data_IF_379516773388
#
_entry.id   IF_379516773388
#
_cell.length_a   1.000
_cell.length_b   1.000
_cell.length_c   1.000
_cell.angle_alpha   90.00
_cell.angle_beta   90.00
_cell.angle_gamma   90.00
#
_symmetry.space_group_name_H-M   'P 1'
#
loop_
_entity.id
_entity.type
_entity.pdbx_description
1 polymer ?
#
# COMPACT_ATOMS: atom_id res chain seq x y z
N UNK A 1 18.04 5.03 -28.56
CA UNK A 1 17.11 5.14 -27.34
C UNK A 1 16.06 4.34 -27.73
N UNK A 2 15.96 3.25 -27.19
CA UNK A 2 14.75 2.37 -26.79
C UNK A 2 14.92 2.28 -25.39
N UNK A 3 13.89 2.91 -25.10
CA UNK A 3 13.03 2.91 -23.82
C UNK A 3 12.75 1.57 -23.92
N UNK A 4 12.85 1.04 -22.48
CA UNK A 4 12.66 -0.48 -22.02
C UNK A 4 10.66 -0.30 -21.91
N UNK A 5 10.52 -1.41 -22.72
CA UNK A 5 8.95 -1.43 -22.49
C UNK A 5 8.51 -1.35 -20.72
N UNK A 6 7.34 -0.97 -20.30
CA UNK A 6 6.83 -0.52 -18.76
C UNK A 6 7.00 -1.75 -18.33
N UNK A 7 6.52 -3.03 -18.81
CA UNK A 7 6.73 -3.94 -17.78
C UNK A 7 7.66 -4.26 -17.58
N UNK A 8 9.24 -3.91 -17.79
CA UNK A 8 10.25 -4.46 -17.72
C UNK A 8 10.43 -3.61 -16.23
N UNK A 9 10.14 -2.87 -16.10
CA UNK A 9 10.28 -2.01 -15.24
C UNK A 9 9.66 -2.28 -14.05
N UNK A 10 7.89 -3.15 -14.35
CA UNK A 10 7.20 -4.03 -13.28
C UNK A 10 8.13 -4.87 -12.71
N UNK A 11 8.76 -6.31 -13.29
CA UNK A 11 9.29 -7.12 -13.67
C UNK A 11 10.69 -6.96 -12.07
N UNK A 12 11.26 -5.75 -12.28
CA UNK A 12 12.48 -5.63 -11.29
C UNK A 12 12.09 -5.02 -9.95
N UNK A 13 10.84 -4.37 -9.32
CA UNK A 13 9.84 -4.07 -8.61
C UNK A 13 10.11 -5.43 -7.44
N UNK A 14 9.73 -6.66 -8.31
CA UNK A 14 9.48 -7.56 -7.62
C UNK A 14 10.82 -8.58 -7.36
N UNK A 15 12.28 -8.20 -7.71
CA UNK A 15 13.20 -8.99 -7.34
C UNK A 15 13.74 -8.69 -5.82
N UNK A 16 14.60 -8.94 -5.69
CA UNK A 16 15.23 -9.09 -4.02
C UNK A 16 15.83 -7.86 -4.20
N UNK A 17 16.02 -6.81 -3.28
CA UNK A 17 16.99 -5.78 -3.07
C UNK A 17 18.65 -6.10 -3.54
N UNK A 18 19.03 -5.67 -4.46
CA UNK A 18 20.48 -5.59 -4.35
C UNK A 18 20.89 -5.48 -3.11
N UNK A 19 22.50 -6.31 -2.42
CA UNK A 19 22.80 -5.76 -1.34
C UNK A 19 24.17 -4.68 -1.64
N UNK A 20 24.43 -3.85 -0.75
CA UNK A 20 25.05 -2.45 -1.24
C UNK A 20 26.27 -2.66 0.13
N UNK A 21 27.57 -2.12 -0.68
CA UNK A 21 28.58 -1.74 0.53
C UNK A 21 28.31 -0.60 1.52
N UNK A 22 27.85 0.24 1.25
CA UNK A 22 27.63 1.46 2.40
C UNK A 22 25.83 1.64 2.07
N UNK A 23 25.05 0.93 2.21
CA UNK A 23 23.60 0.54 2.47
C UNK A 23 22.69 2.30 3.49
N UNK A 24 23.50 2.21 4.49
CA UNK A 24 23.12 3.87 4.82
C UNK A 24 23.09 5.19 4.11
N UNK A 25 23.63 5.17 2.93
CA UNK A 25 24.13 5.91 1.99
C UNK A 25 22.68 6.11 0.97
N UNK A 26 22.04 5.09 0.95
CA UNK A 26 20.67 5.16 0.20
C UNK A 26 19.89 6.27 0.83
N UNK A 27 18.92 6.55 -0.42
CA UNK A 27 17.62 7.49 0.15
C UNK A 27 16.79 6.52 0.93
N UNK A 28 16.59 7.03 2.11
CA UNK A 28 16.05 6.67 3.36
C UNK A 28 14.72 7.30 2.95
N UNK A 29 13.62 6.94 3.88
CA UNK A 29 12.03 7.55 3.46
C UNK A 29 12.01 7.75 4.67
N UNK A 30 11.69 6.74 5.19
CA UNK A 30 11.28 6.53 6.95
C UNK A 30 11.85 5.30 7.58
N UNK A 31 11.83 5.80 9.01
CA UNK A 31 12.62 5.28 10.41
C UNK A 31 11.69 4.74 11.72
N UNK A 32 11.96 3.66 12.43
CA UNK A 32 10.83 3.27 13.31
C UNK A 32 11.79 2.47 14.06
N UNK A 33 11.65 2.51 15.44
CA UNK A 33 11.99 1.71 16.72
C UNK A 33 11.33 0.48 16.62
N UNK A 34 11.90 -0.47 16.50
CA UNK A 34 11.76 -2.20 16.16
C UNK A 34 12.31 -2.58 18.13
N UNK A 35 11.65 -2.45 19.23
CA UNK A 35 12.01 -1.95 20.45
C UNK A 35 13.15 -1.06 20.92
N UNK A 36 14.41 -1.68 21.25
CA UNK A 36 15.86 -0.74 20.76
C UNK A 36 16.60 -0.40 19.29
N UNK A 37 16.06 -1.28 18.68
CA UNK A 37 16.82 -1.59 17.45
C UNK A 37 15.91 -0.43 16.09
N UNK A 38 16.75 0.08 15.85
CA UNK A 38 16.54 1.66 14.60
C UNK A 38 16.82 0.34 13.30
N UNK A 39 15.22 0.86 12.45
CA UNK A 39 15.28 0.38 11.51
C UNK A 39 14.72 1.43 10.39
N UNK A 40 15.44 1.63 9.14
CA UNK A 40 14.72 2.03 8.54
C UNK A 40 14.62 1.89 6.89
N UNK A 41 14.13 2.14 6.12
CA UNK A 41 13.57 2.09 4.45
C UNK A 41 13.38 3.31 3.62
N UNK A 42 13.80 2.63 2.52
CA UNK A 42 13.99 3.46 1.27
C UNK A 42 14.03 3.07 0.12
N UNK A 43 14.73 3.75 -0.85
CA UNK A 43 14.65 3.43 -2.28
C UNK A 43 15.58 1.92 -2.62
N UNK A 44 14.91 1.28 -3.65
CA UNK A 44 15.25 0.02 -4.27
C UNK A 44 15.47 -1.06 -3.08
N UNK A 45 14.21 -0.90 -2.00
CA UNK A 45 14.23 -2.15 -0.93
C UNK A 45 15.02 -2.19 -0.09
N UNK A 46 16.02 -0.75 0.19
CA UNK A 46 16.61 -0.66 1.15
C UNK A 46 15.84 -0.68 2.48
N UNK A 47 16.18 -1.30 3.26
CA UNK A 47 16.31 -1.38 4.67
C UNK A 47 17.40 -2.00 5.58
N UNK A 48 17.40 -0.74 6.65
CA UNK A 48 18.89 -0.64 6.99
C UNK A 48 18.43 -0.95 8.85
N UNK A 49 19.52 -1.91 9.33
CA UNK A 49 19.18 -1.81 10.90
C UNK A 49 20.29 -0.91 11.49
N UNK A 50 19.79 -0.81 12.90
CA UNK A 50 20.99 -0.48 13.66
C UNK A 50 20.89 -0.51 15.37
N UNK A 51 21.76 -1.75 15.86
CA UNK A 51 21.28 -1.98 17.28
C UNK A 51 22.46 -1.33 18.47
N UNK A 52 23.05 0.12 17.98
CA UNK A 52 23.88 1.15 18.48
C UNK A 52 23.65 2.09 18.26
N UNK A 53 22.13 2.80 17.98
CA UNK A 53 21.60 4.09 18.22
C UNK A 53 22.44 4.67 16.74
N UNK A 54 22.49 4.27 15.62
CA UNK A 54 22.83 4.53 14.53
C UNK A 54 24.24 4.24 14.12
N UNK A 55 25.25 3.96 15.13
CA UNK A 55 26.56 4.22 15.22
C UNK A 55 27.16 2.99 13.70
N UNK A 56 26.57 2.18 13.57
CA UNK A 56 26.91 1.30 12.32
C UNK A 56 25.44 0.76 12.00
N UNK A 57 25.36 0.32 10.87
CA UNK A 57 24.24 -0.15 9.91
C UNK A 57 24.19 -1.59 9.45
N UNK A 58 23.40 -2.45 9.20
CA UNK A 58 23.49 -3.41 8.28
C UNK A 58 22.43 -3.66 7.32
N UNK A 59 22.11 -3.94 6.20
CA UNK A 59 21.62 -4.37 5.70
C UNK A 59 20.67 -5.49 5.94
N UNK A 60 18.99 -5.64 5.75
CA UNK A 60 18.33 -6.99 5.54
C UNK A 60 18.25 -7.24 4.37
N UNK A 61 17.46 -8.51 5.09
CA UNK A 61 16.73 -9.46 3.56
C UNK A 61 15.69 -8.86 3.05
N UNK A 62 15.49 -8.53 1.74
CA UNK A 62 14.35 -7.84 1.32
C UNK A 62 14.05 -8.37 -0.07
N UNK A 63 12.85 -9.25 -0.42
CA UNK A 63 12.49 -9.87 -1.74
C UNK A 63 12.05 -9.04 -2.80
N UNK A 64 11.92 -7.47 -2.27
CA UNK A 64 11.27 -6.54 -3.49
C UNK A 64 12.60 -5.49 -3.81
N UNK A 65 12.72 -4.82 -4.82
CA UNK A 65 13.47 -3.46 -5.15
C UNK A 65 12.43 -2.37 -5.14
N UNK A 66 11.22 -2.55 -4.75
CA UNK A 66 10.20 -1.48 -4.86
C UNK A 66 11.05 -0.43 -3.84
N UNK A 67 10.56 0.57 -3.78
CA UNK A 67 11.36 1.81 -2.87
C UNK A 67 9.69 1.61 -1.95
N UNK A 68 10.55 1.78 -0.80
CA UNK A 68 9.96 1.60 0.51
C UNK A 68 9.73 3.07 1.42
N UNK A 69 7.81 3.61 1.78
CA UNK A 69 7.59 4.91 2.04
C UNK A 69 7.71 5.26 3.09
N UNK A 70 7.29 3.69 4.27
CA UNK A 70 6.76 4.29 5.42
C UNK A 70 7.12 2.64 5.85
N UNK A 71 7.19 2.53 7.47
CA UNK A 71 7.21 1.21 8.16
C UNK A 71 6.69 1.55 9.61
N UNK A 72 5.96 0.39 9.96
CA UNK A 72 5.67 0.61 11.28
C UNK A 72 6.02 -1.36 12.28
N UNK A 73 6.38 -0.91 13.82
CA UNK A 73 6.46 -1.95 14.36
C UNK A 73 5.38 -1.84 15.65
N UNK A 74 4.80 -2.58 15.40
CA UNK A 74 3.60 -2.59 17.38
C UNK A 74 4.77 -3.29 18.39
N UNK A 75 5.46 -4.31 17.80
CA UNK A 75 6.07 -5.23 18.61
C UNK A 75 7.23 -5.09 18.34
N UNK A 76 8.39 -5.40 19.23
CA UNK A 76 9.87 -5.33 19.10
C UNK A 76 9.99 -5.81 17.58
N UNK A 77 9.55 -7.11 17.55
CA UNK A 77 9.53 -8.47 16.80
C UNK A 77 9.25 -7.84 15.17
N UNK A 78 8.18 -7.62 15.55
CA UNK A 78 6.45 -7.52 14.36
C UNK A 78 6.54 -6.31 13.91
N UNK A 79 6.69 -6.18 12.42
CA UNK A 79 6.21 -4.89 11.98
C UNK A 79 6.25 -4.68 10.31
N UNK A 80 5.77 -4.52 9.75
CA UNK A 80 5.55 -3.98 8.52
C UNK A 80 5.68 -2.67 7.93
N UNK A 81 6.24 -2.65 6.31
CA UNK A 81 6.78 -1.77 5.54
C UNK A 81 6.03 -1.65 4.42
N UNK A 82 6.16 -0.73 4.04
CA UNK A 82 4.78 -0.41 2.40
C UNK A 82 5.58 0.61 1.38
N UNK A 83 5.17 0.45 0.47
CA UNK A 83 5.73 1.41 -0.73
C UNK A 83 5.11 1.16 -1.82
N UNK A 84 6.20 1.69 -2.72
CA UNK A 84 5.81 1.29 -4.68
C UNK A 84 5.51 0.26 -5.30
N UNK A 85 4.83 0.54 -6.04
CA UNK A 85 4.14 -0.81 -6.86
C UNK A 85 3.09 -1.82 -5.61
N UNK A 86 2.11 -0.53 -4.85
CA UNK A 86 1.43 -1.30 -3.56
C UNK A 86 1.98 -2.78 -2.84
N UNK A 87 3.67 -2.36 -2.34
CA UNK A 87 3.88 -3.61 -2.08
C UNK A 87 3.75 -3.19 -0.57
N UNK A 88 3.83 -5.13 0.47
CA UNK A 88 3.67 -4.53 1.94
C UNK A 88 4.16 -5.72 2.43
N UNK A 89 5.31 -5.28 3.00
CA UNK A 89 6.53 -6.71 3.32
C UNK A 89 5.64 -6.35 4.91
N UNK A 90 6.51 -7.87 5.58
CA UNK A 90 5.85 -7.99 6.80
C UNK A 90 7.65 -8.96 7.51
N UNK A 91 7.88 -8.26 8.83
CA UNK A 91 9.00 -8.88 9.50
C UNK A 91 8.50 -9.43 10.57
N UNK A 92 8.90 -10.90 11.63
CA UNK A 92 8.47 -11.18 12.56
C UNK A 92 10.18 -11.37 13.09
N UNK A 93 11.13 -11.20 13.00
CA UNK A 93 12.69 -11.04 13.37
C UNK A 93 13.22 -9.60 13.81
N UNK A 94 12.33 -8.65 13.90
CA UNK A 94 12.47 -7.25 14.21
C UNK A 94 13.24 -6.77 13.06
N UNK A 95 12.99 -6.91 11.94
CA UNK A 95 13.34 -6.60 10.24
C UNK A 95 14.72 -6.72 10.24
N UNK A 96 15.12 -8.27 10.71
CA UNK A 96 15.89 -8.72 9.64
C UNK A 96 15.81 -9.25 8.43
N UNK A 97 14.51 -9.75 8.42
CA UNK A 97 14.39 -10.45 7.34
C UNK A 97 13.18 -9.96 6.86
N UNK A 98 12.24 -9.63 5.53
CA UNK A 98 11.13 -9.57 5.49
C UNK A 98 10.42 -10.86 4.13
N UNK A 99 9.06 -10.57 4.05
CA UNK A 99 8.24 -10.90 3.33
C UNK A 99 7.30 -10.47 2.95
N UNK A 100 7.13 -10.95 1.41
CA UNK A 100 6.11 -9.79 0.77
C UNK A 100 4.87 -10.48 1.11
N UNK A 101 3.74 -9.56 1.80
CA UNK A 101 2.12 -10.02 2.24
C UNK A 101 1.30 -10.02 1.31
N UNK A 102 1.42 -8.50 0.28
CA UNK A 102 0.54 -8.03 -0.18
C UNK A 102 1.47 -7.48 -1.37
N UNK A 103 0.74 -7.05 -2.82
CA UNK A 103 1.23 -6.33 -3.44
C UNK A 103 -0.09 -5.27 -4.64
N UNK A 104 0.97 -4.32 -5.16
CA UNK A 104 -0.26 -3.48 -6.08
C UNK A 104 -0.95 -4.79 -7.09
N UNK A 105 -0.99 -5.84 -7.53
CA UNK A 105 -1.44 -6.36 -8.36
C UNK A 105 -2.88 -7.07 -7.58
N UNK A 106 -2.56 -7.28 -6.37
CA UNK A 106 -3.74 -7.84 -5.47
C UNK A 106 -4.07 -6.40 -5.54
N UNK A 107 -4.07 -5.01 -5.02
CA UNK A 107 -4.94 -4.56 -4.99
C UNK A 107 -6.12 -4.12 -5.88
N UNK A 108 -4.96 -4.35 -7.43
CA UNK A 108 -5.76 -3.93 -9.21
C UNK A 108 -6.82 -4.61 -8.53
N UNK A 109 -6.80 -6.05 -8.56
CA UNK A 109 -7.90 -6.75 -8.44
C UNK A 109 -8.81 -6.55 -7.32
N UNK A 110 -8.60 -6.47 -6.52
CA UNK A 110 -9.41 -6.13 -5.53
C UNK A 110 -10.53 -4.31 -5.74
N UNK A 111 -9.44 -3.42 -6.41
CA UNK A 111 -10.01 -2.22 -6.81
C UNK A 111 -11.20 -2.68 -7.63
N UNK A 112 -10.87 -3.44 -8.66
CA UNK A 112 -11.80 -3.31 -9.64
C UNK A 112 -13.03 -4.25 -9.40
N UNK A 113 -12.77 -5.15 -8.55
CA UNK A 113 -13.89 -6.05 -7.91
C UNK A 113 -14.80 -5.15 -7.33
N UNK A 114 -14.21 -4.29 -6.73
CA UNK A 114 -15.19 -3.17 -5.62
C UNK A 114 -15.58 -2.41 -6.80
N UNK A 115 -15.27 -1.68 -7.78
CA UNK A 115 -15.46 -1.24 -8.82
C UNK A 115 -16.89 -1.68 -9.57
N UNK A 116 -17.01 -2.47 -9.69
CA UNK A 116 -17.77 -3.51 -10.38
C UNK A 116 -18.92 -3.59 -9.67
N UNK A 117 -19.04 -3.98 -8.03
CA UNK A 117 -19.98 -4.24 -7.15
C UNK A 117 -20.88 -2.85 -7.00
N UNK A 118 -20.33 -1.45 -6.95
CA UNK A 118 -20.29 -0.37 -6.88
C UNK A 118 -21.20 -0.07 -8.21
N UNK A 119 -20.74 -0.39 -9.19
CA UNK A 119 -21.64 -0.20 -10.53
C UNK A 119 -22.91 -0.78 -10.50
N UNK A 120 -23.14 -1.89 -10.24
CA UNK A 120 -24.29 -2.95 -9.85
C UNK A 120 -25.40 -2.15 -8.72
N UNK A 121 -24.37 -1.93 -8.01
CA UNK A 121 -25.49 -1.22 -6.47
C UNK A 121 -26.68 0.19 -7.07
N UNK A 122 -25.42 0.68 -8.31
CA UNK A 122 -26.18 2.24 -8.40
C UNK A 122 -26.78 1.80 -9.56
N UNK A 123 -26.61 0.86 -10.48
CA UNK A 123 -27.82 0.37 -11.32
C UNK A 123 -29.09 0.23 -10.98
N UNK A 124 -28.63 -0.74 -9.85
CA UNK A 124 -30.57 -0.82 -9.04
C UNK A 124 -30.99 0.21 -8.32
N UNK A 125 -30.04 1.31 -7.41
CA UNK A 125 -30.59 2.26 -7.29
C UNK A 125 -30.81 3.28 -8.12
N UNK A 126 -30.38 3.49 -9.38
CA UNK A 126 -31.29 4.39 -10.30
C UNK A 126 -32.76 3.83 -10.86
N UNK A 127 -32.45 2.62 -10.91
CA UNK A 127 -34.00 1.59 -11.33
C UNK A 127 -34.83 1.59 -10.17
N UNK A 128 -34.91 1.69 -9.20
CA UNK A 128 -35.48 1.82 -7.69
C UNK A 128 -36.41 3.20 -7.55
N UNK A 129 -35.37 4.37 -8.02
CA UNK A 129 -35.33 5.48 -7.54
C UNK A 129 -36.71 6.33 -7.82
N UNK A 130 -37.79 6.50 -7.57
CA UNK A 130 -38.77 7.32 -7.52
C UNK A 130 -39.15 8.94 -7.37
N UNK A 131 -37.64 9.26 -7.02
CA UNK A 131 -37.36 10.78 -6.75
C UNK A 131 -36.87 10.96 -7.43
N UNK A 132 -37.53 12.26 -8.17
CA UNK A 132 -36.76 13.13 -9.59
C UNK A 132 -35.63 14.26 -9.02
N UNK A 133 -35.58 14.85 -8.11
CA UNK A 133 -34.79 15.48 -6.91
C UNK A 133 -33.47 14.77 -6.70
N UNK A 134 -33.74 13.08 -6.69
CA UNK A 134 -32.30 12.61 -6.49
C UNK A 134 -31.77 11.66 -8.07
N UNK A 135 -32.26 11.64 -9.17
CA UNK A 135 -32.08 11.14 -10.14
C UNK A 135 -30.45 11.25 -10.85
N UNK A 136 -30.48 12.86 -10.89
CA UNK A 136 -29.82 13.70 -11.24
C UNK A 136 -27.85 12.86 -10.50
N UNK A 137 -28.42 12.81 -9.34
CA UNK A 137 -27.11 12.89 -8.34
C UNK A 137 -26.85 10.69 -8.38
N UNK A 138 -27.64 10.16 -8.66
CA UNK A 138 -27.67 9.01 -8.48
C UNK A 138 -27.18 8.38 -10.04
N UNK A 139 -27.59 9.00 -11.29
CA UNK A 139 -26.48 9.04 -13.03
C UNK A 139 -25.37 9.07 -12.82
N UNK A 140 -25.13 10.25 -11.94
CA UNK A 140 -23.62 11.19 -11.77
C UNK A 140 -22.87 10.26 -10.89
N UNK A 141 -23.24 9.73 -9.98
CA UNK A 141 -22.50 8.77 -9.43
C UNK A 141 -22.35 7.25 -10.05
N UNK A 142 -23.16 7.06 -10.44
CA UNK A 142 -22.78 6.08 -11.89
C UNK A 142 -22.22 5.97 -12.69
N UNK A 143 -22.03 6.85 -13.67
CA UNK A 143 -21.07 7.43 -14.72
C UNK A 143 -19.53 7.26 -13.66
N UNK A 144 -19.29 7.72 -13.00
CA UNK A 144 -18.45 7.97 -12.02
C UNK A 144 -17.79 6.33 -11.83
N UNK A 145 -19.01 6.02 -11.39
CA UNK A 145 -18.58 4.60 -11.14
C UNK A 145 -17.69 3.61 -12.23
N UNK A 146 -18.80 3.81 -13.32
CA UNK A 146 -18.31 3.35 -14.66
C UNK A 146 -16.93 3.36 -15.06
N UNK A 147 -16.25 4.95 -14.87
CA UNK A 147 -15.09 5.37 -15.08
C UNK A 147 -13.80 4.44 -14.20
N UNK A 148 -14.46 4.28 -13.00
CA UNK A 148 -13.59 3.92 -11.80
C UNK A 148 -13.72 2.24 -12.89
N UNK A 149 -14.34 1.66 -12.95
CA UNK A 149 -14.32 0.19 -13.77
C UNK A 149 -13.17 0.32 -14.64
N UNK A 150 -13.20 1.27 -15.90
CA UNK A 150 -11.85 1.25 -16.79
C UNK A 150 -11.21 1.57 -16.02
N UNK A 151 -10.88 2.63 -15.57
CA UNK A 151 -9.55 2.99 -14.89
C UNK A 151 -8.78 1.36 -14.11
N UNK A 152 -9.70 0.99 -13.54
CA UNK A 152 -9.16 -0.56 -12.59
C UNK A 152 -8.61 -1.01 -13.99
N UNK A 153 -9.36 -1.63 -15.23
CA UNK A 153 -9.06 -2.51 -15.43
C UNK A 153 -8.08 -2.33 -16.58
N UNK A 154 -7.52 -1.11 -17.13
CA UNK A 154 -6.50 -0.23 -17.34
C UNK A 154 -5.14 -0.40 -16.21
N UNK A 155 -5.07 -0.57 -15.25
CA UNK A 155 -4.66 -0.50 -14.02
C UNK A 155 -4.05 -2.20 -13.75
N UNK A 156 -5.05 -2.83 -14.42
CA UNK A 156 -4.62 -4.24 -14.42
C UNK A 156 -3.55 -4.88 -16.00
N UNK A 157 -4.11 -3.87 -16.69
CA UNK A 157 -3.07 -4.14 -17.62
C UNK A 157 -1.68 -3.71 -18.05
N UNK A 158 -1.89 -2.35 -17.09
CA UNK A 158 -0.53 -1.48 -17.49
C UNK A 158 0.53 -2.01 -16.16
N UNK A 159 -0.18 -2.72 -15.04
CA UNK A 159 0.42 -2.89 -13.65
C UNK A 159 0.51 -2.56 -12.32
N UNK A 160 0.92 -2.38 -11.67
CA UNK A 160 0.70 -1.71 -10.34
C UNK A 160 1.92 -0.92 -10.33
N UNK A 161 1.42 0.57 -10.28
CA UNK A 161 2.35 1.70 -9.93
C UNK A 161 1.94 2.67 -8.99
N UNK A 162 0.72 2.50 -8.25
CA UNK A 162 0.60 3.10 -7.09
C UNK A 162 0.96 2.56 -5.58
N UNK A 163 1.87 3.84 -5.33
CA UNK A 163 2.37 3.40 -3.61
C UNK A 163 1.18 3.70 -2.57
N UNK A 164 1.80 2.82 -1.71
CA UNK A 164 1.13 3.00 -0.51
C UNK A 164 2.27 3.89 0.49
N UNK A 165 1.13 5.04 0.66
CA UNK A 165 2.45 6.02 1.61
C UNK A 165 2.78 5.92 2.61
N UNK A 166 1.80 5.24 3.53
CA UNK A 166 1.88 4.75 5.33
C UNK A 166 1.10 3.59 5.57
N UNK A 167 1.48 3.21 6.69
CA UNK A 167 1.04 1.64 7.41
C UNK A 167 1.11 2.21 8.84
N UNK A 168 -0.11 1.57 9.55
CA UNK A 168 -0.49 1.33 10.91
C UNK A 168 -1.14 0.73 11.05
N UNK A 169 -0.50 -0.36 12.37
CA UNK A 169 -1.24 -1.12 13.28
C UNK A 169 -1.73 -0.59 14.76
N UNK A 170 -2.94 -1.11 14.67
CA UNK A 170 -3.36 -1.03 16.54
C UNK A 170 -2.98 -1.81 16.75
N UNK A 171 -2.65 -2.77 16.46
CA UNK A 171 -2.11 -4.05 17.60
C UNK A 171 -1.33 -4.92 16.24
N UNK A 172 -1.25 -6.29 17.05
CA UNK A 172 -0.54 -7.60 16.25
C UNK A 172 -1.28 -7.99 15.16
N UNK A 173 -2.21 -7.45 14.98
CA UNK A 173 -3.06 -8.29 14.20
C UNK A 173 -4.09 -7.15 12.86
N UNK A 174 -4.52 -5.93 14.03
CA UNK A 174 -5.69 -4.88 13.06
C UNK A 174 -4.55 -3.52 12.74
N UNK A 175 -4.92 -3.54 11.36
CA UNK A 175 -3.66 -3.05 10.56
C UNK A 175 -4.40 -2.08 9.35
N UNK A 176 -3.74 -0.40 8.97
CA UNK A 176 -4.24 -0.14 7.86
C UNK A 176 -2.97 0.09 6.95
N UNK A 177 -3.41 0.39 5.80
CA UNK A 177 -2.24 0.37 4.70
C UNK A 177 -2.54 1.68 3.83
N UNK A 178 -2.22 2.96 3.52
CA UNK A 178 -3.08 3.89 2.81
C UNK A 178 -1.81 4.66 1.83
N UNK A 179 -2.88 5.06 0.43
CA UNK A 179 -1.78 5.68 -0.18
C UNK A 179 -2.45 6.75 -1.43
N UNK A 180 -1.68 6.53 -2.44
CA UNK A 180 -2.11 7.19 -3.41
C UNK A 180 -3.86 6.90 -4.11
N UNK A 181 -4.05 7.97 -4.79
CA UNK A 181 -5.45 7.94 -5.16
C UNK A 181 -6.78 7.75 -3.81
N UNK A 182 -6.45 7.57 -2.98
CA UNK A 182 -7.74 7.37 -1.90
C UNK A 182 -7.52 5.73 -1.57
N UNK A 183 -6.00 5.27 -1.71
CA UNK A 183 -5.94 3.70 -1.26
C UNK A 183 -5.80 3.43 0.08
N UNK A 184 -6.78 2.65 -0.05
CA UNK A 184 -6.87 2.17 2.00
C UNK A 184 -7.28 1.08 2.08
N UNK A 185 -6.37 0.19 2.61
CA UNK A 185 -6.36 -1.48 3.32
C UNK A 185 -6.62 -1.78 4.51
N UNK A 186 -7.02 -2.52 4.43
CA UNK A 186 -7.07 -3.13 6.14
C UNK A 186 -7.22 -4.64 6.13
N UNK A 187 -6.26 -4.87 7.61
CA UNK A 187 -6.33 -6.19 8.25
C UNK A 187 -6.89 -6.29 9.52
N UNK A 188 -7.42 -7.44 9.35
CA UNK A 188 -7.74 -8.16 10.78
C UNK A 188 -6.89 -9.36 11.37
N UNK A 189 -6.02 -10.21 10.47
CA UNK A 189 -5.20 -10.93 10.86
C UNK A 189 -3.68 -10.98 10.60
N UNK A 190 -2.84 -9.92 11.05
CA UNK A 190 -1.75 -9.93 10.96
C UNK A 190 -1.45 -9.59 9.02
N UNK A 191 -2.22 -9.17 8.58
CA UNK A 191 -1.68 -9.34 6.68
C UNK A 191 -1.80 -10.07 5.87
N UNK A 192 -2.18 -11.12 6.88
CA UNK A 192 -2.57 -12.74 6.06
C UNK A 192 -3.76 -12.44 4.94
N UNK A 193 -4.49 -11.59 5.36
CA UNK A 193 -5.09 -11.06 4.40
C UNK A 193 -5.69 -9.25 4.52
N UNK A 194 -5.10 -8.76 3.28
CA UNK A 194 -5.41 -7.13 2.89
C UNK A 194 -6.75 -6.92 2.25
N UNK A 195 -8.07 -6.09 3.01
CA UNK A 195 -8.89 -6.02 2.06
C UNK A 195 -9.25 -4.43 1.76
N UNK A 196 -9.35 -3.97 1.02
CA UNK A 196 -10.16 -2.75 0.29
C UNK A 196 -11.08 -2.06 1.62
N UNK A 197 -10.98 -0.85 2.06
CA UNK A 197 -11.46 -0.48 2.99
C UNK A 197 -12.30 0.90 3.02
N UNK A 198 -12.43 1.03 1.28
CA UNK A 198 -12.74 2.66 0.97
C UNK A 198 -13.92 3.11 1.16
N UNK A 199 -14.67 2.31 1.88
CA UNK A 199 -16.51 2.75 2.11
C UNK A 199 -16.30 3.21 3.28
N UNK A 200 -15.38 3.40 4.53
CA UNK A 200 -15.55 3.70 5.29
C UNK A 200 -14.93 5.39 5.66
N UNK A 201 -14.53 5.75 4.66
CA UNK A 201 -14.01 7.02 4.37
C UNK A 201 -14.53 8.04 3.22
N UNK A 202 -14.85 8.93 3.67
CA UNK A 202 -15.57 9.86 1.96
C UNK A 202 -14.49 10.59 1.81
N UNK A 203 -14.30 10.00 0.53
CA UNK A 203 -13.33 10.52 -0.36
C UNK A 203 -13.33 10.63 -1.49
N UNK A 204 -14.33 11.75 -2.22
CA UNK A 204 -14.84 11.38 -3.68
C UNK A 204 -13.52 12.01 -4.55
N UNK A 205 -13.15 12.94 -3.96
CA UNK A 205 -11.91 13.93 -5.38
C UNK A 205 -11.03 12.60 -5.07
N UNK A 206 -10.96 11.26 -4.24
CA UNK A 206 -9.59 10.46 -4.72
C UNK A 206 -8.07 11.22 -4.19
N UNK A 207 -8.00 11.55 -3.16
CA UNK A 207 -7.00 12.69 -2.94
C UNK A 207 -5.92 11.59 -2.09
N UNK A 208 -4.78 11.63 -2.49
CA UNK A 208 -3.71 10.85 -1.45
C UNK A 208 -3.73 11.00 -0.03
N UNK A 209 -3.79 9.88 0.29
CA UNK A 209 -3.51 9.89 2.06
C UNK A 209 -2.01 9.57 2.42
N UNK A 210 -1.55 10.65 3.33
CA UNK A 210 -0.14 10.50 2.94
C UNK A 210 0.39 9.91 4.47
N UNK A 211 -0.71 10.14 5.29
CA UNK A 211 -0.21 9.40 7.03
C UNK A 211 -1.24 8.93 7.55
N UNK A 212 -1.39 8.46 8.87
CA UNK A 212 -2.22 7.71 9.64
C UNK A 212 -1.38 7.95 11.05
N UNK A 213 -2.83 8.76 12.62
CA UNK A 213 -2.03 8.24 13.20
C UNK A 213 -3.27 8.17 14.63
N UNK A 214 -3.12 7.04 15.15
CA UNK A 214 -3.59 6.60 16.10
C UNK A 214 -3.95 7.76 17.26
N UNK A 215 -5.54 7.82 17.46
CA UNK A 215 -5.87 8.76 18.49
C UNK A 215 -5.83 8.41 20.16
N UNK A 216 -5.58 8.88 21.05
CA UNK A 216 -5.41 8.57 22.24
C UNK A 216 -6.63 8.48 22.67
N UNK A 217 -7.04 7.16 22.98
CA UNK A 217 -8.20 6.87 24.08
C UNK A 217 -8.21 7.48 25.45
#
# INVERSE_FOLDING_TARGET
DSALPAQAGEEFAFLPAVRMDDPQHAQLLDIALAGERLVAVGERGVIVLSDDHGASWQQADVPVSATLTALHFPQPDVGWAVGHSGVILHTTDGGLSWALQFDGRDANRQYLAWAESRVAALEEAVAANEDPEQQDALEYALDDAVFAVDDAAEAIETGPADPFLDVLFLDARTGFAVGAYGMLYRTDNAGQDWQIAVDGVANPDRFHYYAMAAGAD
#
